data_IF_848960147951
#
_entry.id   IF_848960147951
#
_cell.length_a   1.000
_cell.length_b   1.000
_cell.length_c   1.000
_cell.angle_alpha   90.00
_cell.angle_beta   90.00
_cell.angle_gamma   90.00
#
_symmetry.space_group_name_H-M   'P 1'
#
loop_
_entity.id
_entity.type
_entity.pdbx_description
1 polymer ?
#
# COMPACT_ATOMS: atom_id res chain seq x y z
N UNK A 1 -7.92 0.06 9.44
CA UNK A 1 -8.30 -1.27 9.49
C UNK A 1 -9.13 -0.86 11.28
N UNK A 2 -10.58 -1.30 11.35
CA UNK A 2 -10.97 -1.53 12.67
C UNK A 2 -11.04 -2.37 13.11
N UNK A 3 -11.25 -2.64 14.38
CA UNK A 3 -11.44 -3.38 15.38
C UNK A 3 -12.31 -4.00 15.54
N UNK A 4 -12.88 -4.75 15.29
CA UNK A 4 -14.72 -5.49 15.70
C UNK A 4 -15.44 -4.69 14.61
N UNK A 5 -15.26 -4.24 13.23
CA UNK A 5 -15.95 -3.49 12.92
C UNK A 5 -16.06 -1.94 12.57
N UNK A 6 -15.16 -1.38 13.51
CA UNK A 6 -15.51 -0.13 14.03
C UNK A 6 -14.82 1.18 12.30
N UNK A 7 -15.39 2.18 12.89
CA UNK A 7 -15.20 3.22 11.83
C UNK A 7 -13.47 3.61 12.24
N UNK A 8 -12.56 3.76 10.81
CA UNK A 8 -11.27 4.57 11.42
C UNK A 8 -11.56 5.95 11.01
N UNK A 9 -12.12 6.67 11.25
CA UNK A 9 -12.45 8.26 10.81
C UNK A 9 -11.10 8.92 10.61
N UNK A 10 -10.86 9.16 9.78
CA UNK A 10 -9.67 9.98 9.19
C UNK A 10 -8.29 9.69 9.15
N UNK A 11 -7.56 10.25 8.26
CA UNK A 11 -6.51 9.74 7.84
C UNK A 11 -5.17 9.04 9.12
N UNK A 12 -5.24 9.25 9.96
CA UNK A 12 -4.48 9.39 10.72
C UNK A 12 -5.18 8.51 11.86
N UNK A 13 -6.27 7.77 12.10
CA UNK A 13 -6.71 6.50 13.17
C UNK A 13 -6.12 5.34 12.84
N UNK A 14 -5.20 5.57 14.03
CA UNK A 14 -3.82 4.29 14.42
C UNK A 14 -4.60 3.69 15.70
N UNK A 15 -3.71 3.28 16.52
CA UNK A 15 -3.79 2.27 17.61
C UNK A 15 -4.49 2.56 18.85
N UNK A 16 -4.71 4.44 19.21
CA UNK A 16 -4.89 4.86 20.00
C UNK A 16 -7.08 4.90 20.14
N UNK A 17 -7.37 4.50 18.71
CA UNK A 17 -8.83 4.60 18.64
C UNK A 17 -9.21 3.23 18.02
N UNK A 18 -8.41 2.05 18.50
CA UNK A 18 -9.17 0.76 18.49
C UNK A 18 -8.33 0.66 16.84
N UNK A 19 -7.76 1.31 16.00
CA UNK A 19 -7.94 1.08 14.34
C UNK A 19 -5.82 0.59 14.04
N UNK A 20 -5.63 0.03 13.27
CA UNK A 20 -4.60 0.00 12.50
C UNK A 20 -4.86 0.80 11.28
N UNK A 21 -3.55 1.40 11.16
CA UNK A 21 -3.26 2.78 10.45
C UNK A 21 -2.84 2.48 9.21
N UNK A 22 -2.45 3.34 8.05
CA UNK A 22 -1.67 3.03 7.00
C UNK A 22 -0.02 3.15 7.18
N UNK A 23 1.02 2.82 6.44
CA UNK A 23 2.28 2.56 7.35
C UNK A 23 2.53 3.70 6.89
N UNK A 24 3.59 4.59 7.42
CA UNK A 24 4.33 5.41 6.51
C UNK A 24 5.79 4.96 6.36
N UNK A 25 5.61 3.39 5.68
CA UNK A 25 7.02 2.92 5.45
C UNK A 25 8.21 2.95 5.87
N UNK A 26 9.19 4.21 6.07
CA UNK A 26 10.43 4.13 6.58
C UNK A 26 10.53 5.90 7.07
N UNK A 27 12.04 6.06 7.03
CA UNK A 27 12.18 7.58 7.26
C UNK A 27 12.05 8.78 6.38
N UNK A 28 11.65 7.98 5.41
CA UNK A 28 10.72 9.22 4.92
C UNK A 28 9.03 8.59 4.64
N UNK A 29 7.83 9.32 4.93
CA UNK A 29 6.20 9.20 5.16
C UNK A 29 6.25 8.72 3.48
N UNK A 30 5.55 7.18 3.05
CA UNK A 30 4.67 6.96 1.89
C UNK A 30 3.40 7.96 1.96
N UNK A 31 3.05 7.89 1.01
CA UNK A 31 1.58 8.04 1.10
C UNK A 31 1.01 7.33 0.37
N UNK A 32 -0.28 7.40 -0.44
CA UNK A 32 -1.36 6.86 -1.22
C UNK A 32 -0.64 7.32 -3.06
N UNK A 33 0.25 8.49 -2.68
CA UNK A 33 0.39 9.03 -4.06
C UNK A 33 1.51 8.82 -4.37
N UNK A 34 3.01 8.89 -3.13
CA UNK A 34 4.35 8.67 -2.92
C UNK A 34 4.90 7.12 -2.27
N UNK A 35 5.77 6.65 -3.00
CA UNK A 35 6.50 5.38 -2.50
C UNK A 35 7.59 5.62 -1.25
N UNK A 36 7.92 4.59 -0.14
CA UNK A 36 9.24 4.86 0.13
C UNK A 36 9.46 3.18 0.59
N UNK A 37 10.79 2.60 0.62
CA UNK A 37 10.99 1.51 0.96
C UNK A 37 11.10 1.22 2.41
N UNK A 38 9.71 -0.03 2.84
CA UNK A 38 9.20 0.21 3.96
C UNK A 38 10.18 -1.19 4.66
N UNK A 39 11.42 -0.42 5.21
CA UNK A 39 12.20 -1.89 5.97
C UNK A 39 12.61 -1.17 7.72
N UNK A 40 11.68 -0.29 8.25
CA UNK A 40 11.48 -0.24 9.63
C UNK A 40 10.80 -1.16 9.91
N UNK A 41 11.12 -1.74 11.16
CA UNK A 41 10.28 -2.72 11.89
C UNK A 41 9.33 -2.02 12.72
N UNK A 42 9.81 -0.58 13.13
CA UNK A 42 8.86 0.44 13.84
C UNK A 42 7.96 1.13 13.53
N UNK A 43 7.85 0.94 12.16
CA UNK A 43 6.72 1.29 11.36
C UNK A 43 5.72 0.34 11.25
N UNK A 44 4.40 0.81 11.83
CA UNK A 44 3.55 -0.17 11.75
C UNK A 44 2.27 0.24 10.49
N UNK A 45 1.50 -0.43 10.69
CA UNK A 45 -0.13 -0.20 9.50
C UNK A 45 -0.22 -1.40 8.77
N UNK A 46 -0.35 -0.50 8.02
CA UNK A 46 -0.70 -1.62 6.31
C UNK A 46 0.01 -0.82 5.27
N UNK A 47 0.55 -1.48 3.93
CA UNK A 47 0.91 -1.15 2.96
C UNK A 47 0.47 -2.01 1.69
N UNK A 48 0.99 -1.04 -0.04
CA UNK A 48 1.21 -2.58 -1.04
C UNK A 48 2.51 -2.34 -1.42
N UNK A 49 2.71 -3.31 -2.46
CA UNK A 49 2.94 -3.24 -4.06
C UNK A 49 2.46 -3.90 -4.33
N UNK A 50 3.50 -3.82 -5.88
CA UNK A 50 2.76 -4.57 -6.98
C UNK A 50 4.53 -5.63 -7.68
N UNK A 51 3.46 -6.59 -8.32
CA UNK A 51 4.93 -7.15 -8.78
C UNK A 51 4.32 -7.71 -10.36
N UNK A 52 5.05 -7.60 -11.49
CA UNK A 52 3.94 -7.99 -12.75
C UNK A 52 4.42 -9.29 -12.68
N UNK A 53 3.59 -10.47 -13.07
CA UNK A 53 3.54 -11.66 -13.36
C UNK A 53 3.61 -12.17 -14.99
N UNK A 54 3.30 -11.07 -15.76
CA UNK A 54 3.49 -11.20 -17.20
C UNK A 54 2.58 -10.03 -17.69
N UNK A 55 3.86 -9.18 -19.34
CA UNK A 55 3.47 -8.28 -19.13
C UNK A 55 4.35 -6.89 -17.98
N UNK A 56 4.03 -5.47 -18.70
CA UNK A 56 4.92 -4.57 -17.94
C UNK A 56 3.66 -3.33 -17.18
N UNK A 57 2.49 -4.00 -16.29
CA UNK A 57 1.93 -3.01 -16.94
C UNK A 57 1.38 -2.32 -15.42
N UNK A 58 2.12 -3.00 -14.56
CA UNK A 58 2.56 -2.28 -12.96
C UNK A 58 2.61 -1.15 -13.09
N UNK A 59 2.15 -0.10 -12.39
CA UNK A 59 2.64 1.52 -11.80
C UNK A 59 3.57 1.23 -11.18
N UNK A 60 4.04 0.52 -10.60
CA UNK A 60 5.22 0.66 -9.70
C UNK A 60 5.45 -1.30 -9.39
N UNK A 61 6.90 -1.10 -8.57
CA UNK A 61 7.11 -2.93 -8.43
C UNK A 61 7.94 -2.68 -7.01
N UNK A 62 7.83 -3.67 -6.21
CA UNK A 62 8.58 -3.75 -4.96
C UNK A 62 9.97 -3.77 -4.96
N UNK A 63 10.80 -4.08 -5.63
CA UNK A 63 12.01 -3.98 -6.04
C UNK A 63 12.24 -2.49 -6.70
N UNK A 64 11.16 -1.60 -7.33
CA UNK A 64 11.42 -0.48 -8.08
C UNK A 64 12.64 0.29 -6.89
N UNK A 65 14.02 1.04 -7.75
CA UNK A 65 14.91 1.51 -7.29
C UNK A 65 15.02 3.18 -8.05
N UNK A 66 13.98 3.45 -8.39
CA UNK A 66 13.20 4.79 -8.99
C UNK A 66 12.13 4.71 -8.16
N UNK A 67 11.62 5.84 -8.41
CA UNK A 67 9.69 6.47 -8.03
C UNK A 67 9.34 5.74 -8.74
N UNK A 68 8.85 5.18 -7.66
CA UNK A 68 8.27 5.44 -6.37
C UNK A 68 8.90 5.50 -5.14
N UNK A 69 9.78 4.84 -5.45
CA UNK A 69 11.24 4.70 -4.19
C UNK A 69 12.72 4.61 -5.16
N UNK A 70 13.37 6.11 -4.09
CA UNK A 70 14.41 6.50 -4.71
C UNK A 70 15.44 5.35 -3.83
N UNK A 71 16.51 5.24 -4.41
CA UNK A 71 17.79 4.39 -3.82
C UNK A 71 18.36 4.96 -2.67
N UNK A 72 17.87 5.81 -1.96
CA UNK A 72 17.64 6.30 -0.29
C UNK A 72 17.09 5.28 0.54
N UNK A 73 17.50 3.76 0.48
CA UNK A 73 17.01 3.12 1.02
C UNK A 73 17.84 1.68 0.72
N UNK A 74 18.08 1.50 -0.41
CA UNK A 74 19.12 0.06 -0.56
C UNK A 74 18.29 -0.85 -1.50
N UNK A 75 18.36 -0.66 -2.57
CA UNK A 75 18.07 -2.11 -3.66
C UNK A 75 17.79 -2.97 -3.53
N UNK A 76 18.11 -4.31 -2.32
CA UNK A 76 18.29 -5.50 -2.22
C UNK A 76 16.69 -6.21 -2.03
N UNK A 77 16.28 -8.03 -2.19
CA UNK A 77 15.47 -8.30 -1.96
C UNK A 77 14.78 -8.21 -0.19
N UNK A 78 15.07 -7.44 0.28
CA UNK A 78 14.94 -7.18 1.47
C UNK A 78 13.97 -5.64 2.02
N UNK A 79 13.90 -5.47 0.82
CA UNK A 79 13.15 -3.72 0.58
C UNK A 79 12.11 -4.24 -0.13
N UNK A 80 10.63 -3.85 0.43
CA UNK A 80 9.58 -3.53 -0.35
C UNK A 80 9.15 -2.25 -0.32
N UNK A 81 9.39 -1.88 -1.63
CA UNK A 81 8.48 -0.41 -2.44
C UNK A 81 7.35 -0.15 -1.69
N UNK A 82 6.98 0.45 -1.20
CA UNK A 82 5.73 0.48 -0.62
C UNK A 82 4.53 1.67 -0.70
N UNK A 83 3.42 1.99 -0.91
CA UNK A 83 2.55 3.34 -0.79
C UNK A 83 1.49 2.44 -0.16
N UNK A 84 0.75 3.49 0.77
CA UNK A 84 -0.42 3.31 1.16
C UNK A 84 -1.46 2.73 0.08
N UNK A 85 -2.78 2.37 0.75
CA UNK A 85 -4.22 2.31 -0.15
C UNK A 85 -4.65 3.90 0.37
N UNK A 86 -5.58 4.26 -1.17
CA UNK A 86 -6.04 5.39 -0.72
C UNK A 86 -7.18 5.41 0.33
N UNK A 87 -7.21 5.62 0.92
CA UNK A 87 -8.14 5.85 2.35
C UNK A 87 -9.24 6.50 2.23
N UNK A 88 -10.50 6.12 2.12
CA UNK A 88 -11.68 5.79 2.48
C UNK A 88 -12.41 7.10 3.17
N UNK A 89 -12.67 7.13 4.12
CA UNK A 89 -12.48 8.00 5.38
C UNK A 89 -11.49 9.41 5.65
N UNK A 90 -10.80 8.85 4.38
CA UNK A 90 -9.68 10.28 4.57
C UNK A 90 -10.35 11.10 2.28
N UNK A 91 -10.25 12.43 2.17
CA UNK A 91 -10.48 12.79 0.92
C UNK A 91 -9.43 12.42 0.03
N UNK A 92 -8.67 10.79 0.09
CA UNK A 92 -7.63 10.76 -0.56
C UNK A 92 -8.11 10.62 -2.24
N UNK A 93 -7.07 10.27 -3.16
CA UNK A 93 -7.10 10.12 -4.36
C UNK A 93 -7.01 8.40 -4.71
N UNK A 94 -7.95 7.84 -5.29
CA UNK A 94 -7.83 6.84 -6.16
C UNK A 94 -6.48 6.09 -7.26
N UNK A 95 -6.16 5.77 -6.92
CA UNK A 95 -4.60 5.15 -7.65
C UNK A 95 -4.94 4.31 -8.70
N UNK A 96 -4.21 4.53 -9.62
CA UNK A 96 -3.94 3.28 -10.78
C UNK A 96 -2.79 2.33 -10.51
N UNK A 97 -3.37 1.34 -10.65
CA UNK A 97 -1.85 0.05 -10.01
C UNK A 97 -1.81 -0.39 -11.26
N UNK A 98 -2.69 -0.56 -12.02
CA UNK A 98 -2.67 -1.33 -13.56
C UNK A 98 -2.98 -0.70 -14.90
N UNK A 99 -2.08 -0.10 -15.69
CA UNK A 99 -2.71 0.29 -16.85
C UNK A 99 -2.25 -0.26 -18.03
N UNK A 100 -2.58 -0.26 -19.25
CA UNK A 100 -2.44 -0.73 -20.64
C UNK A 100 -2.85 0.37 -21.97
N UNK A 101 -2.04 0.75 -22.44
CA UNK A 101 -2.50 1.47 -23.77
C UNK A 101 -2.95 0.55 -24.58
N UNK A 102 -3.26 -0.53 -24.92
CA UNK A 102 -3.47 -1.31 -25.78
C UNK A 102 -4.66 -2.78 -25.27
N UNK A 103 -5.28 -3.07 -26.68
CA UNK A 103 -6.55 -4.27 -26.19
C UNK A 103 -5.39 -5.48 -25.54
N UNK A 104 -5.41 -5.81 -24.39
CA UNK A 104 -4.45 -6.99 -23.74
C UNK A 104 -5.49 -7.96 -22.87
N UNK A 105 -5.07 -9.02 -23.42
CA UNK A 105 -6.03 -10.01 -22.50
C UNK A 105 -5.00 -10.61 -21.52
N UNK A 106 -3.95 -10.77 -21.42
CA UNK A 106 -3.10 -11.73 -21.24
C UNK A 106 -2.05 -11.20 -20.15
N UNK A 107 -1.92 -9.50 -19.53
CA UNK A 107 -1.35 -9.13 -18.41
C UNK A 107 -1.99 -9.31 -17.32
N UNK A 108 -0.76 -9.62 -15.99
CA UNK A 108 -1.09 -10.09 -15.02
C UNK A 108 0.26 -9.43 -14.04
N UNK A 109 -0.68 -9.15 -12.76
CA UNK A 109 -0.36 -7.97 -11.60
C UNK A 109 -0.17 -8.61 -10.17
N UNK A 110 0.41 -8.85 -9.28
CA UNK A 110 0.16 -9.78 -8.20
C UNK A 110 0.41 -8.13 -7.22
N UNK A 111 -1.02 -7.66 -6.62
CA UNK A 111 -0.86 -6.80 -5.26
C UNK A 111 -0.47 -7.97 -3.93
N UNK A 112 0.56 -7.09 -3.71
CA UNK A 112 1.66 -7.67 -1.92
C UNK A 112 1.35 -6.94 -1.30
N UNK A 113 0.57 -7.25 -0.53
CA UNK A 113 0.57 -6.47 0.88
C UNK A 113 1.25 -6.61 1.90
N UNK A 114 1.63 -5.96 2.93
CA UNK A 114 2.48 -6.14 4.14
C UNK A 114 1.62 -5.32 5.43
N UNK A 115 1.58 -6.14 6.35
CA UNK A 115 1.19 -5.50 7.61
C UNK A 115 1.87 -5.86 8.73
N UNK A 116 1.99 -4.54 9.68
CA UNK A 116 3.01 -4.88 10.68
C UNK A 116 2.52 -4.02 11.94
N UNK A 117 2.67 -4.57 13.13
CA UNK A 117 1.18 -4.33 14.33
C UNK A 117 2.23 -4.41 15.45
N UNK A 118 1.88 -3.02 15.61
CA UNK A 118 2.42 -2.81 16.93
C UNK A 118 1.90 -3.45 18.38
N UNK A 119 3.19 -4.54 19.77
CA UNK A 119 3.03 -4.95 20.30
C UNK A 119 1.93 -4.16 21.58
N UNK A 120 1.97 -3.33 21.10
CA UNK A 120 0.88 -2.86 22.07
C UNK A 120 -0.75 -2.82 21.50
N UNK A 121 -0.97 -3.04 20.16
CA UNK A 121 -2.02 -3.01 19.23
C UNK A 121 -3.24 -3.68 20.16
N UNK A 122 -4.38 -3.38 20.46
CA UNK A 122 -5.41 -4.40 21.05
C UNK A 122 -5.72 -5.48 20.31
N UNK A 123 -5.55 -6.61 20.90
CA UNK A 123 -5.76 -7.95 20.35
C UNK A 123 -7.04 -7.98 19.99
N UNK A 124 -7.72 -8.18 18.64
CA UNK A 124 -8.97 -8.74 17.89
C UNK A 124 -9.01 -8.59 16.87
N UNK A 125 -9.95 -8.58 16.06
CA UNK A 125 -10.11 -8.90 14.31
C UNK A 125 -10.26 -8.08 14.10
N UNK A 126 -9.29 -7.23 13.31
CA UNK A 126 -9.16 -6.12 12.36
C UNK A 126 -9.96 -6.43 10.80
N UNK A 127 -10.44 -5.16 10.18
CA UNK A 127 -11.21 -5.19 8.90
C UNK A 127 -10.98 -4.42 8.39
N UNK A 128 -11.04 -4.64 6.78
CA UNK A 128 -10.38 -3.99 5.54
C UNK A 128 -11.16 -4.19 4.87
N UNK A 129 -11.08 -3.32 3.53
CA UNK A 129 -11.71 -3.53 2.28
C UNK A 129 -10.60 -3.02 1.23
N UNK A 130 -10.47 -3.61 0.67
CA UNK A 130 -9.83 -3.08 -0.91
C UNK A 130 -10.75 -3.30 -1.74
N UNK A 131 -11.11 -2.39 -2.48
CA UNK A 131 -11.93 -2.25 -3.99
C UNK A 131 -10.85 -1.90 -4.85
N UNK A 132 -10.90 -2.65 -5.90
CA UNK A 132 -10.48 -2.95 -7.26
C UNK A 132 -11.46 -2.75 -8.48
N UNK A 133 -11.07 -1.39 -9.10
CA UNK A 133 -11.88 -1.22 -10.00
C UNK A 133 -11.78 -0.86 -11.20
N UNK A 134 -11.82 -1.78 -12.66
CA UNK A 134 -11.42 -2.10 -13.90
C UNK A 134 -12.00 -0.94 -14.64
N UNK A 135 -11.37 0.03 -15.10
CA UNK A 135 -12.26 0.80 -16.11
C UNK A 135 -11.76 1.14 -17.47
N UNK A 136 -12.55 0.52 -18.52
CA UNK A 136 -12.05 0.37 -19.73
C UNK A 136 -12.18 2.29 -20.66
N UNK A 137 -10.94 2.77 -21.12
CA UNK A 137 -10.31 3.42 -22.42
C UNK A 137 -10.88 3.37 -23.24
N UNK A 138 -11.63 4.30 -24.37
CA UNK A 138 -12.08 3.83 -25.37
C UNK A 138 -11.61 4.56 -26.58
#
# INVERSE_FOLDING_TARGET
MGKDGIACTGATAGESVNCIQDTLCGAVSCSETAGYYWTSTAKYGMGFSLANVSGTDASFLYDSTSEPCTTTGGGTSTNFCARQFADQEAPETKQTIMSNAAPVASSQVYLCYRLNVSTTQPAGYYFNKVQLTATATF
#
